data_IF_839103323948
#
_entry.id   IF_839103323948
#
_cell.length_a   1.000
_cell.length_b   1.000
_cell.length_c   1.000
_cell.angle_alpha   90.00
_cell.angle_beta   90.00
_cell.angle_gamma   90.00
#
_symmetry.space_group_name_H-M   'P 1'
#
loop_
_entity.id
_entity.type
_entity.pdbx_description
1 polymer ?
#
# COMPACT_ATOMS: atom_id res chain seq x y z
N UNK A 1 43.68 -14.26 33.84
CA UNK A 1 43.66 -14.83 32.76
C UNK A 1 42.07 -14.19 32.59
N UNK A 2 41.40 -13.26 31.97
CA UNK A 2 40.54 -12.40 31.53
C UNK A 2 39.84 -12.92 30.28
N UNK A 3 38.86 -14.34 30.15
CA UNK A 3 37.99 -14.39 29.33
C UNK A 3 37.08 -13.34 28.64
N UNK A 4 37.86 -12.65 27.52
CA UNK A 4 36.32 -11.40 26.88
C UNK A 4 36.03 -12.34 26.43
N UNK A 5 34.22 -11.74 26.43
CA UNK A 5 33.17 -12.11 25.91
C UNK A 5 33.17 -10.95 25.09
N UNK A 6 33.20 -11.22 23.94
CA UNK A 6 32.49 -10.23 22.95
C UNK A 6 31.14 -10.49 22.54
N UNK A 7 30.43 -9.76 23.37
CA UNK A 7 29.01 -9.67 22.66
C UNK A 7 29.04 -8.73 21.36
N UNK A 8 28.21 -10.24 20.59
CA UNK A 8 28.10 -9.54 19.40
C UNK A 8 26.41 -9.27 19.37
N UNK A 9 26.28 -7.74 19.08
CA UNK A 9 24.90 -7.20 18.84
C UNK A 9 24.83 -7.77 17.84
N UNK A 10 23.67 -8.39 16.93
CA UNK A 10 23.04 -8.76 16.05
C UNK A 10 21.98 -7.62 15.88
N UNK A 11 22.29 -6.63 14.78
CA UNK A 11 20.96 -5.73 14.40
C UNK A 11 21.04 -5.54 13.10
N UNK A 12 21.05 -6.49 12.82
CA UNK A 12 20.39 -6.75 11.55
C UNK A 12 19.23 -6.89 11.66
N UNK A 13 18.45 -7.20 12.26
CA UNK A 13 16.78 -7.24 12.67
C UNK A 13 16.38 -5.91 12.69
N UNK A 14 17.29 -5.06 13.13
CA UNK A 14 16.41 -3.79 13.52
C UNK A 14 16.00 -2.50 11.88
N UNK A 15 16.87 -3.13 10.77
CA UNK A 15 16.82 -2.28 9.44
C UNK A 15 15.02 -2.72 9.06
N UNK A 16 15.10 -3.93 9.12
CA UNK A 16 14.04 -4.52 8.53
C UNK A 16 12.63 -4.10 9.32
N UNK A 17 13.14 -3.71 10.57
CA UNK A 17 11.80 -3.36 11.89
C UNK A 17 11.30 -2.29 11.76
N UNK A 18 12.26 -1.21 10.85
CA UNK A 18 12.09 0.31 10.42
C UNK A 18 11.05 0.67 9.26
N UNK A 19 11.06 -0.63 8.34
CA UNK A 19 10.31 -0.29 6.93
C UNK A 19 9.11 -0.65 7.19
N UNK A 20 8.23 -1.63 8.25
CA UNK A 20 6.93 -1.41 8.70
C UNK A 20 6.14 -0.41 8.99
N UNK A 21 7.28 0.42 10.22
CA UNK A 21 7.12 1.76 10.68
C UNK A 21 6.88 2.81 9.47
N UNK A 22 7.73 3.13 8.94
CA UNK A 22 8.11 3.98 7.95
C UNK A 22 6.46 3.57 6.96
N UNK A 23 6.36 2.86 6.61
CA UNK A 23 5.24 2.32 5.70
C UNK A 23 3.74 2.57 6.25
N UNK A 24 3.50 2.08 7.38
CA UNK A 24 2.49 2.59 8.26
C UNK A 24 2.06 4.15 8.78
N UNK A 25 3.33 4.64 8.49
CA UNK A 25 3.65 6.19 8.70
C UNK A 25 3.13 7.36 7.32
N UNK A 26 3.85 6.68 6.56
CA UNK A 26 3.37 6.84 4.97
C UNK A 26 2.01 6.70 4.72
N UNK A 27 1.84 5.52 4.75
CA UNK A 27 -0.23 5.12 4.36
C UNK A 27 -0.91 5.78 5.20
N UNK A 28 -0.26 6.34 6.05
CA UNK A 28 -1.24 7.44 7.44
C UNK A 28 -1.36 8.77 6.69
N UNK A 29 -0.16 9.25 6.38
CA UNK A 29 0.22 10.86 5.99
C UNK A 29 -0.86 10.52 4.60
N UNK A 30 -0.52 9.57 3.78
CA UNK A 30 -0.76 9.95 2.47
C UNK A 30 -2.07 8.96 2.09
N UNK A 31 -2.33 7.89 2.69
CA UNK A 31 -4.24 7.14 2.21
C UNK A 31 -4.37 7.46 2.81
N UNK A 32 -4.34 7.34 4.42
CA UNK A 32 -5.36 7.03 5.51
C UNK A 32 -6.53 8.08 5.64
N UNK A 33 -6.63 9.42 4.94
CA UNK A 33 -7.97 10.03 5.41
C UNK A 33 -8.75 9.50 4.42
N UNK A 34 -8.66 8.78 3.51
CA UNK A 34 -9.20 7.94 2.39
C UNK A 34 -9.55 6.37 2.65
N UNK A 35 -8.53 5.62 3.26
CA UNK A 35 -8.72 4.46 3.38
C UNK A 35 -7.98 4.11 4.60
N UNK A 36 -8.61 2.38 4.60
CA UNK A 36 -8.26 1.71 5.90
C UNK A 36 -7.68 0.39 5.00
N UNK A 37 -6.81 0.11 6.32
CA UNK A 37 -6.26 -1.33 5.96
C UNK A 37 -6.45 -2.25 7.28
N UNK A 38 -6.38 -3.31 7.43
CA UNK A 38 -7.23 -4.49 8.35
C UNK A 38 -8.42 -4.56 8.93
N UNK A 39 -9.17 -3.89 8.14
CA UNK A 39 -10.43 -4.03 8.42
C UNK A 39 -11.68 -3.84 7.14
N UNK A 40 -12.76 -4.44 6.97
CA UNK A 40 -13.65 -4.62 6.27
C UNK A 40 -14.52 -2.95 5.69
N UNK A 41 -13.55 -1.85 6.59
CA UNK A 41 -15.08 -0.68 6.33
C UNK A 41 -14.12 0.06 5.00
N UNK A 42 -15.32 0.65 4.28
CA UNK A 42 -14.94 1.64 3.60
C UNK A 42 -15.28 2.71 3.92
N UNK A 43 -14.88 3.79 3.57
CA UNK A 43 -14.25 5.43 3.62
C UNK A 43 -14.95 5.99 2.72
N UNK A 44 -14.37 7.37 2.43
CA UNK A 44 -13.80 8.14 1.04
C UNK A 44 -13.06 7.19 0.08
N UNK A 45 -12.66 6.53 0.24
CA UNK A 45 -12.17 4.96 -0.53
C UNK A 45 -12.51 3.46 -0.15
N UNK A 46 -12.37 2.83 -0.66
CA UNK A 46 -12.96 1.67 -0.57
C UNK A 46 -11.55 1.17 0.37
N UNK A 47 -12.22 -0.18 0.97
CA UNK A 47 -11.12 -0.63 2.46
C UNK A 47 -9.69 -1.46 1.36
N UNK A 48 -8.54 -1.55 1.55
CA UNK A 48 -7.73 -1.95 1.08
C UNK A 48 -7.04 -3.37 1.83
N UNK A 49 -8.03 -3.70 2.86
CA UNK A 49 -8.27 -5.12 3.23
C UNK A 49 -7.88 -6.08 2.04
N UNK A 50 -6.82 -6.68 2.16
CA UNK A 50 -7.01 -8.07 1.62
C UNK A 50 -6.81 -7.27 -0.20
N UNK A 51 -6.07 -6.15 -0.64
CA UNK A 51 -5.67 -5.39 -1.90
C UNK A 51 -5.04 -6.81 -2.70
N UNK A 52 -4.11 -7.29 -2.64
CA UNK A 52 -3.30 -7.81 -3.44
C UNK A 52 -4.15 -9.71 -4.14
N UNK A 53 -3.90 -9.22 -5.36
CA UNK A 53 -4.87 -10.36 -5.46
C UNK A 53 -6.37 -9.86 -6.03
N UNK A 54 -6.79 -9.11 -5.45
CA UNK A 54 -8.19 -8.16 -5.90
C UNK A 54 -8.04 -7.84 -7.12
N UNK A 55 -9.55 -8.13 -7.49
CA UNK A 55 -9.48 -7.47 -8.83
C UNK A 55 -10.22 -5.78 -8.73
N UNK A 56 -10.27 -4.61 -9.16
CA UNK A 56 -10.46 -3.45 -9.67
C UNK A 56 -11.45 -3.47 -9.09
N UNK A 57 -12.30 -2.17 -8.46
CA UNK A 57 -13.75 -2.52 -8.28
C UNK A 57 -14.65 -3.53 -7.82
N UNK A 58 -13.92 -3.96 -6.81
CA UNK A 58 -14.73 -5.13 -6.76
C UNK A 58 -14.87 -5.47 -5.05
N UNK A 59 -14.64 -4.79 -4.21
CA UNK A 59 -15.04 -4.50 -3.34
C UNK A 59 -16.83 -3.99 -3.04
N UNK A 60 -17.48 -4.73 -2.09
CA UNK A 60 -19.10 -4.88 -1.85
C UNK A 60 -19.23 -3.43 -1.05
N UNK A 61 -20.16 -2.76 -1.29
CA UNK A 61 -20.75 -1.83 -0.82
C UNK A 61 -20.16 -0.48 -1.29
N UNK A 62 -19.48 -0.51 -1.82
CA UNK A 62 -18.61 0.73 -2.14
C UNK A 62 -18.85 0.73 -4.05
N UNK A 63 -19.14 2.65 -3.56
CA UNK A 63 -19.40 2.75 -5.08
C UNK A 63 -18.38 3.46 -6.28
N UNK A 64 -18.04 2.55 -6.80
CA UNK A 64 -16.93 2.98 -7.64
C UNK A 64 -16.71 3.79 -8.79
N UNK A 65 -16.38 4.61 -9.63
CA UNK A 65 -16.12 5.13 -10.60
C UNK A 65 -16.49 4.21 -11.56
N UNK A 66 -17.49 4.57 -12.49
CA UNK A 66 -17.94 3.18 -13.57
C UNK A 66 -16.19 3.17 -14.50
N UNK A 67 -15.12 3.96 -14.28
CA UNK A 67 -14.04 3.59 -15.25
C UNK A 67 -13.28 2.26 -14.10
N UNK A 68 -13.15 2.55 -12.70
CA UNK A 68 -12.28 1.28 -12.12
C UNK A 68 -13.24 0.17 -12.48
N UNK A 69 -14.67 0.38 -12.19
CA UNK A 69 -15.22 -1.03 -12.03
C UNK A 69 -15.42 -1.70 -13.05
N UNK A 70 -15.55 -0.70 -14.26
CA UNK A 70 -15.33 -1.84 -15.62
C UNK A 70 -13.21 -1.80 -15.80
N UNK A 71 -12.84 -1.99 -15.16
CA UNK A 71 -11.15 -2.19 -15.53
C UNK A 71 -11.37 -3.47 -15.27
N UNK A 72 -10.39 -4.26 -15.90
CA UNK A 72 -9.89 -5.51 -15.78
C UNK A 72 -8.55 -5.86 -15.02
N UNK A 73 -8.34 -4.45 -14.37
CA UNK A 73 -6.76 -4.91 -13.51
C UNK A 73 -6.63 -5.66 -12.05
N UNK A 74 -6.13 -6.19 -11.64
CA UNK A 74 -6.09 -7.31 -10.64
C UNK A 74 -4.61 -6.33 -9.52
N UNK A 75 -4.98 -6.39 -8.74
CA UNK A 75 -4.24 -5.72 -8.10
C UNK A 75 -2.39 -6.56 -7.51
N UNK A 76 -2.00 -6.03 -7.52
CA UNK A 76 -0.47 -6.74 -7.48
C UNK A 76 0.63 -5.52 -7.24
N UNK A 77 1.62 -6.14 -7.09
CA UNK A 77 2.88 -5.25 -6.83
C UNK A 77 3.28 -4.22 -8.15
N UNK A 78 3.08 -4.65 -8.76
CA UNK A 78 3.49 -4.25 -10.61
C UNK A 78 2.25 -3.13 -10.75
N UNK A 79 0.96 -3.57 -10.46
CA UNK A 79 -0.33 -2.35 -11.24
C UNK A 79 -0.38 -2.02 -10.57
N UNK A 80 -0.05 -1.70 -8.66
CA UNK A 80 -0.40 -1.41 -7.89
C UNK A 80 0.79 0.43 -8.05
N UNK A 81 1.65 0.08 -8.48
CA UNK A 81 3.32 0.95 -8.34
C UNK A 81 2.43 1.69 -9.87
N UNK A 82 2.23 1.06 -10.89
CA UNK A 82 1.87 1.97 -12.18
C UNK A 82 0.60 2.70 -11.73
N UNK A 83 -0.27 2.37 -11.31
CA UNK A 83 -1.57 2.91 -10.61
C UNK A 83 -1.60 4.11 -9.95
N UNK A 84 -0.18 3.65 -8.75
CA UNK A 84 0.47 5.27 -7.59
C UNK A 84 1.26 6.44 -8.84
N UNK A 85 1.82 5.42 -9.67
CA UNK A 85 2.28 6.87 -10.40
C UNK A 85 1.15 7.61 -11.12
N UNK A 86 0.72 7.24 -11.63
CA UNK A 86 -0.53 8.43 -12.58
C UNK A 86 -2.00 7.24 -12.17
N UNK A 87 -2.91 7.78 -11.44
CA UNK A 87 -3.75 6.90 -11.46
C UNK A 87 -4.90 6.91 -13.04
N UNK A 88 -4.76 8.13 -13.25
CA UNK A 88 -5.87 9.12 -14.44
C UNK A 88 -5.18 7.88 -15.24
N UNK A 89 -4.01 7.94 -15.54
CA UNK A 89 -3.33 7.67 -16.73
C UNK A 89 -3.31 5.94 -16.73
N UNK A 90 -3.52 5.19 -16.06
CA UNK A 90 -4.13 3.61 -16.06
C UNK A 90 -5.26 3.36 -16.46
N UNK A 91 -6.38 4.38 -15.21
CA UNK A 91 -7.68 3.87 -15.28
C UNK A 91 -8.10 5.51 -15.70
N UNK A 92 -8.51 5.75 -16.81
CA UNK A 92 -9.09 7.06 -17.22
C UNK A 92 -10.16 7.07 -16.39
N UNK A 93 -10.88 7.77 -15.98
CA UNK A 93 -11.99 8.69 -15.25
C UNK A 93 -11.78 8.04 -13.92
N UNK A 94 -10.83 7.13 -13.15
CA UNK A 94 -10.89 6.99 -11.71
C UNK A 94 -11.32 8.55 -11.26
N UNK A 95 -11.75 8.25 -9.79
CA UNK A 95 -11.96 9.31 -8.79
C UNK A 95 -10.81 9.86 -8.33
N UNK A 96 -10.29 8.63 -8.11
CA UNK A 96 -7.99 8.67 -7.48
C UNK A 96 -7.58 9.05 -8.64
N UNK A 97 -7.29 10.84 -7.84
CA UNK A 97 -6.42 11.00 -8.98
C UNK A 97 -5.03 11.38 -7.96
N UNK A 98 -4.53 11.46 -6.69
CA UNK A 98 -3.41 11.32 -6.57
C UNK A 98 -2.54 10.96 -6.96
N UNK A 99 -1.13 11.32 -6.95
CA UNK A 99 0.32 10.86 -8.20
C UNK A 99 1.31 11.12 -6.81
N UNK A 100 2.00 9.52 -7.01
CA UNK A 100 3.17 9.51 -5.98
C UNK A 100 4.15 9.47 -6.60
N UNK A 101 5.06 11.28 -6.89
CA UNK A 101 6.10 10.82 -7.42
C UNK A 101 7.14 10.56 -7.37
N UNK A 102 7.44 10.31 -6.12
CA UNK A 102 8.55 9.48 -5.59
C UNK A 102 8.55 7.79 -5.74
N UNK A 103 9.74 6.95 -6.56
CA UNK A 103 9.60 6.03 -6.80
C UNK A 103 9.35 4.97 -5.37
N UNK A 104 10.60 5.77 -4.34
CA UNK A 104 10.71 5.15 -3.19
C UNK A 104 9.58 5.11 -2.17
N UNK A 105 8.49 6.09 -2.08
CA UNK A 105 7.62 6.08 -1.60
C UNK A 105 6.67 5.17 -2.32
N UNK A 106 6.59 5.10 -3.64
CA UNK A 106 5.32 4.17 -4.12
C UNK A 106 5.95 2.53 -3.55
N UNK A 107 7.42 2.14 -3.45
CA UNK A 107 7.49 1.26 -2.90
C UNK A 107 7.12 0.92 -1.85
N UNK A 108 7.86 1.29 -0.57
CA UNK A 108 7.37 1.56 0.40
C UNK A 108 5.54 1.38 0.93
N UNK A 109 5.28 1.73 -0.21
CA UNK A 109 3.40 1.99 0.12
C UNK A 109 3.38 0.32 -0.02
N UNK A 110 3.78 -0.13 -1.31
CA UNK A 110 2.84 -1.13 -2.00
C UNK A 110 3.55 -2.35 -1.00
N UNK A 111 4.83 -2.20 -0.46
CA UNK A 111 5.51 -3.17 0.19
C UNK A 111 4.45 -3.35 1.74
N UNK A 112 4.07 -1.81 2.43
CA UNK A 112 3.08 -2.18 3.36
C UNK A 112 1.77 -2.36 3.48
N UNK A 113 1.00 -2.45 1.99
CA UNK A 113 -0.18 -2.96 1.86
C UNK A 113 -0.16 -4.82 1.15
N UNK A 114 1.19 -4.93 0.73
CA UNK A 114 1.02 -5.87 0.35
C UNK A 114 1.22 -7.27 2.01
N UNK A 115 1.81 -6.61 3.22
CA UNK A 115 2.28 -6.78 4.37
C UNK A 115 0.91 -6.81 5.25
N UNK A 116 -0.25 -6.41 4.55
CA UNK A 116 -1.57 -5.89 5.48
C UNK A 116 -2.66 -6.50 4.54
N UNK A 117 -2.61 -7.86 4.42
CA UNK A 117 -3.96 -8.46 3.66
C UNK A 117 -5.37 -8.10 4.82
#
# INVERSE_FOLDING_TARGET
MAALSIGVGANAAHAQAENPSQGQKLFQQRCGACHQVGTPRNGVGPTLQGLIGRKAGSVQGYNYSPALKASDVTWNAETLETFLANPSAMVRGTRMTQRFNSADERRIIVEFLGSHQ
#
